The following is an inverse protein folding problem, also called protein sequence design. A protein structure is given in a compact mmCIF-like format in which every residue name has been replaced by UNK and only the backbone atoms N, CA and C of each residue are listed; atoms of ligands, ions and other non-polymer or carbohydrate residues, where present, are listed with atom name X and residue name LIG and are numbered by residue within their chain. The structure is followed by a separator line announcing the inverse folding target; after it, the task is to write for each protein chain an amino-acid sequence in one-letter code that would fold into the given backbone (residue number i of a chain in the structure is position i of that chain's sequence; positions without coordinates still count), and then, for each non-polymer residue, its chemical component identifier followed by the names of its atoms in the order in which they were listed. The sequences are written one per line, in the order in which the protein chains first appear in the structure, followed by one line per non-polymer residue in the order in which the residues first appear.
data_IF_288389194800
#
_entry.id   IF_288389194800
#
_cell.length_a   1.000
_cell.length_b   1.000
_cell.length_c   1.000
_cell.angle_alpha   90.00
_cell.angle_beta   90.00
_cell.angle_gamma   90.00
#
_symmetry.space_group_name_H-M   'P 1'
#
loop_
_entity.id
_entity.type
_entity.pdbx_description
1 polymer ?
#
# COMPACT_ATOMS: atom_id res chain seq x y z
N UNK A 1 -2.65 3.00 -10.98
CA UNK A 1 -2.51 3.87 -10.66
C UNK A 1 -0.47 3.36 -10.35
N UNK A 2 0.41 4.25 -10.70
CA UNK A 2 1.53 4.25 -10.65
C UNK A 2 2.20 3.73 -8.88
N UNK A 3 1.29 4.99 -8.44
CA UNK A 3 1.94 4.79 -7.02
C UNK A 3 1.56 3.27 -5.69
N UNK A 4 0.83 2.65 -6.54
CA UNK A 4 0.26 1.37 -6.23
C UNK A 4 1.78 -0.11 -6.48
N UNK A 5 2.31 0.08 -7.80
CA UNK A 5 3.24 -0.38 -8.10
C UNK A 5 4.36 0.05 -7.38
N UNK A 6 4.82 1.06 -6.98
CA UNK A 6 5.80 2.06 -6.36
C UNK A 6 5.70 1.58 -4.38
N UNK A 7 4.67 1.63 -4.05
CA UNK A 7 4.69 0.98 -2.74
C UNK A 7 4.50 -0.58 -2.42
N UNK A 8 4.48 -0.80 -3.47
CA UNK A 8 4.45 -2.61 -3.56
C UNK A 8 5.98 -3.14 -3.73
N UNK A 9 6.75 -2.04 -4.50
CA UNK A 9 8.22 -2.14 -4.88
C UNK A 9 8.72 -1.61 -3.66
N UNK A 10 7.82 -0.99 -3.29
CA UNK A 10 9.23 -0.74 -1.87
C UNK A 10 8.86 -1.72 -0.53
N UNK A 11 7.35 -2.02 -0.74
CA UNK A 11 7.47 -3.08 0.53
C UNK A 11 8.15 -4.60 -0.14
N UNK A 12 8.13 -5.28 -0.62
CA UNK A 12 8.63 -6.57 -1.61
C UNK A 12 10.05 -6.45 -1.11
N UNK A 13 10.64 -4.97 -1.13
CA UNK A 13 12.38 -4.98 -0.83
C UNK A 13 12.65 -4.89 0.78
N UNK A 14 11.22 -4.78 1.28
CA UNK A 14 11.31 -4.17 2.64
C UNK A 14 11.31 -5.91 3.35
N UNK A 15 10.27 -6.53 3.12
CA UNK A 15 10.39 -7.55 3.44
C UNK A 15 11.01 -8.67 3.14
N UNK A 16 11.17 -8.57 2.02
CA UNK A 16 12.74 -9.93 1.12
C UNK A 16 11.12 -10.59 0.51
N UNK A 17 10.21 -10.10 -0.51
CA UNK A 17 9.34 -10.80 -0.78
C UNK A 17 9.26 -10.56 -2.63
N UNK A 18 8.58 -11.13 -3.11
CA UNK A 18 8.33 -10.81 -4.71
C UNK A 18 8.11 -9.65 -5.12
N UNK A 19 7.93 -8.57 -6.00
CA UNK A 19 7.23 -7.73 -6.40
C UNK A 19 5.98 -7.61 -6.67
N UNK A 20 5.21 -9.28 -7.08
CA UNK A 20 4.13 -9.51 -7.35
C UNK A 20 3.12 -9.65 -6.49
N UNK A 21 3.89 -10.60 -5.02
CA UNK A 21 3.52 -10.94 -4.21
C UNK A 21 2.81 -9.59 -3.58
N UNK A 22 3.79 -8.41 -3.16
CA UNK A 22 3.50 -7.17 -2.72
C UNK A 22 2.47 -6.40 -3.19
N UNK A 23 2.49 -6.41 -4.59
CA UNK A 23 1.14 -6.46 -5.05
C UNK A 23 0.02 -6.59 -4.53
N UNK A 24 -0.04 -8.10 -4.63
CA UNK A 24 -1.26 -8.93 -3.99
C UNK A 24 -1.51 -8.58 -3.35
N UNK A 25 -0.82 -8.25 -2.34
CA UNK A 25 -0.76 -7.80 -0.42
C UNK A 25 -1.72 -5.99 -0.68
N UNK A 26 -0.76 -5.34 -1.50
CA UNK A 26 -1.84 -3.63 -1.48
C UNK A 26 -2.81 -3.79 -1.78
N UNK A 27 -2.77 -4.72 -3.03
CA UNK A 27 -4.97 -4.74 -3.98
C UNK A 27 -4.99 -5.67 -2.94
N UNK A 28 -5.19 -6.53 -1.90
CA UNK A 28 -5.88 -6.94 -1.19
C UNK A 28 -6.20 -6.28 0.04
N UNK A 29 -5.47 -5.45 0.38
CA UNK A 29 -5.70 -4.39 1.69
C UNK A 29 -6.49 -3.48 1.55
N UNK A 30 -6.46 -2.93 0.03
CA UNK A 30 -7.07 -2.12 -0.67
C UNK A 30 -8.96 -2.30 -0.59
N UNK A 31 -8.92 -3.72 -0.87
CA UNK A 31 -10.32 -3.88 -1.02
C UNK A 31 -10.96 -4.87 0.21
N UNK A 32 -10.35 -4.94 0.99
CA UNK A 32 -10.41 -5.03 2.67
C UNK A 32 -10.69 -4.06 3.40
N UNK A 33 -10.43 -2.76 2.85
CA UNK A 33 -10.84 -1.18 3.47
C UNK A 33 -11.62 -0.80 2.93
N UNK A 34 -12.10 -0.78 1.29
CA UNK A 34 -12.93 -0.13 0.60
C UNK A 34 -13.84 -1.16 -0.41
N UNK A 35 -13.75 -2.48 0.16
CA UNK A 35 -14.39 -2.87 -0.71
C UNK A 35 -14.31 -3.41 -2.40
N UNK A 36 -14.96 -4.08 -2.97
CA UNK A 36 -14.36 -4.36 -3.86
C UNK A 36 -15.10 -3.30 -5.44
N UNK A 37 -15.96 -2.32 -4.95
CA UNK A 37 -17.11 -1.42 -5.99
C UNK A 37 -15.91 0.20 -6.12
N UNK A 38 -14.96 -0.07 -5.21
CA UNK A 38 -14.40 1.66 -5.22
C UNK A 38 -12.94 1.17 -5.99
N UNK A 39 -13.05 1.83 -7.78
CA UNK A 39 -11.92 1.75 -8.36
C UNK A 39 -10.57 2.15 -7.81
N UNK A 40 -9.65 1.43 -8.31
CA UNK A 40 -8.03 1.75 -7.80
C UNK A 40 -8.00 2.78 -7.97
N UNK A 41 -8.42 3.56 -9.22
CA UNK A 41 -7.89 5.05 -10.19
C UNK A 41 -8.26 6.16 -8.89
N UNK A 42 -9.85 6.21 -8.16
CA UNK A 42 -10.02 6.71 -7.75
C UNK A 42 -9.96 6.88 -6.10
N UNK A 43 -8.88 6.35 -5.62
CA UNK A 43 -8.30 6.40 -4.55
C UNK A 43 -7.33 7.57 -4.18
N UNK A 44 -7.67 8.73 -2.86
CA UNK A 44 -6.97 9.56 -3.01
C UNK A 44 -5.30 9.13 -2.04
N UNK A 45 -4.82 10.16 -1.52
CA UNK A 45 -4.07 9.90 -0.23
C UNK A 45 -4.39 9.80 1.01
N UNK A 46 -5.42 10.41 1.36
CA UNK A 46 -5.86 10.22 2.63
C UNK A 46 -6.70 8.40 2.57
N UNK A 47 -6.90 7.92 1.40
CA UNK A 47 -7.45 6.52 1.13
C UNK A 47 -6.64 5.82 1.72
N UNK A 48 -5.32 6.00 0.83
CA UNK A 48 -3.85 4.78 0.84
C UNK A 48 -3.60 4.97 2.16
N UNK A 49 -3.31 5.92 2.53
CA UNK A 49 -2.77 6.32 4.35
C UNK A 49 -3.43 5.29 5.48
N UNK A 50 -4.62 5.61 5.13
CA UNK A 50 -5.57 4.94 5.81
C UNK A 50 -5.73 3.72 6.01
N UNK A 51 -5.65 2.69 4.30
CA UNK A 51 -5.31 1.66 4.34
C UNK A 51 -3.87 1.01 4.40
N UNK A 52 -2.73 1.48 4.34
CA UNK A 52 -1.57 1.39 4.91
C UNK A 52 -1.90 1.03 6.83
N UNK A 53 -2.55 2.15 6.95
CA UNK A 53 -2.60 2.02 8.51
C UNK A 53 -3.43 1.09 9.69
N UNK A 54 -4.43 0.70 8.95
CA UNK A 54 -5.25 -0.27 9.13
C UNK A 54 -5.31 -1.23 8.41
N UNK A 55 -5.44 -1.46 7.19
CA UNK A 55 -5.69 -2.94 6.66
C UNK A 55 -4.46 -4.36 5.94
N UNK A 56 -3.29 -3.24 5.41
CA UNK A 56 -2.18 -3.48 5.48
C UNK A 56 -1.29 -3.90 6.69
N UNK A 57 -1.42 -2.92 7.63
CA UNK A 57 -0.60 -3.59 9.36
C UNK A 57 -1.61 -4.82 9.35
N UNK A 58 -2.82 -4.81 9.29
CA UNK A 58 -3.23 -6.24 9.85
C UNK A 58 -2.65 -7.24 8.98
N UNK A 59 -3.01 -7.24 7.50
CA UNK A 59 -2.19 -8.22 6.87
C UNK A 59 -0.72 -8.88 7.11
N UNK A 60 0.28 -7.92 7.64
CA UNK A 60 1.24 -7.76 7.73
C UNK A 60 1.43 -8.76 9.09
N UNK A 61 0.40 -8.15 10.06
CA UNK A 61 0.44 -8.91 11.54
C UNK A 61 0.50 -10.07 11.44
N UNK A 62 -1.25 -10.87 10.05
CA UNK A 62 -1.52 -12.35 10.47
C UNK A 62 -0.67 -13.02 9.57
N UNK A 63 0.44 -12.48 8.95
CA UNK A 63 1.51 -13.36 8.13
C UNK A 63 3.16 -13.40 8.99
N UNK A 64 2.97 -12.54 10.05
CA UNK A 64 4.07 -12.60 11.18
C UNK A 64 4.89 -11.81 10.69
N UNK A 65 5.03 -10.81 9.61
CA UNK A 65 6.23 -9.75 9.70
C UNK A 65 6.40 -9.07 10.79
N UNK A 66 7.68 -9.50 11.21
CA UNK A 66 8.98 -8.56 11.86
C UNK A 66 8.70 -7.06 11.93
N UNK A 67 9.07 -6.65 12.84
CA UNK A 67 9.05 -4.62 12.29
C UNK A 67 8.16 -3.92 11.71
N UNK A 68 6.96 -4.40 11.95
CA UNK A 68 6.05 -4.08 11.28
C UNK A 68 5.48 -2.55 11.77
N UNK A 69 5.91 -1.83 13.16
CA UNK A 69 5.80 -0.56 12.92
C UNK A 69 6.40 0.26 12.13
N UNK A 70 7.94 -0.32 11.99
CA UNK A 70 8.76 0.16 11.55
C UNK A 70 8.54 0.36 9.75
N UNK A 71 8.18 -0.56 9.43
CA UNK A 71 7.20 -1.10 7.81
C UNK A 71 6.28 0.15 7.25
N UNK A 72 5.35 0.01 8.44
CA UNK A 72 4.04 0.89 8.16
C UNK A 72 4.43 2.61 7.97
N UNK A 73 5.55 2.83 8.98
CA UNK A 73 5.86 4.16 9.04
C UNK A 73 6.80 4.48 7.77
N UNK A 74 7.59 3.45 7.21
CA UNK A 74 8.12 3.76 6.05
C UNK A 74 7.17 3.68 5.03
N UNK A 75 6.61 2.98 4.59
CA UNK A 75 5.14 2.85 3.97
C UNK A 75 4.94 4.31 3.56
N UNK A 76 4.21 5.04 4.93
CA UNK A 76 3.59 6.15 4.79
C UNK A 76 4.57 7.23 4.30
N UNK A 77 5.44 7.25 5.36
CA UNK A 77 6.78 8.14 4.84
C UNK A 77 6.75 8.08 3.39
N UNK A 78 7.18 6.81 2.36
CA UNK A 78 7.30 7.05 1.03
C UNK A 78 5.86 7.33 0.15
N UNK A 79 4.67 7.13 0.55
CA UNK A 79 3.49 7.67 0.03
C UNK A 79 3.73 9.46 0.45
N UNK A 80 3.70 9.65 1.31
CA UNK A 80 3.59 11.14 1.20
C UNK A 80 4.82 11.92 0.40
N UNK A 81 5.99 11.27 0.63
CA UNK A 81 7.29 12.05 -0.53
C UNK A 81 6.64 11.55 -1.82
N UNK A 82 5.99 10.73 -2.35
CA UNK A 82 5.56 10.41 -3.63
C UNK A 82 4.17 10.78 -3.87
N UNK A 83 3.78 11.85 -3.23
CA UNK A 83 1.97 11.92 -4.04
C UNK A 83 1.79 12.46 -4.79
N UNK A 84 2.66 12.86 -5.60
CA UNK A 84 2.63 13.26 -7.33
C UNK A 84 2.06 12.23 -7.99
N UNK A 85 2.85 10.52 -7.43
CA UNK A 85 1.88 9.60 -8.01
C UNK A 85 1.05 9.17 -7.99
N UNK A 86 0.22 10.00 -7.05
CA UNK A 86 -1.47 9.63 -7.12
C UNK A 86 -2.17 10.38 -8.19
N UNK A 87 -1.94 11.69 -8.49
CA UNK A 87 -2.32 12.64 -9.24
C UNK A 87 -2.18 12.57 -10.72
N UNK A 88 -1.20 12.17 -11.02
CA UNK A 88 -0.71 11.80 -12.43
C UNK A 88 -1.26 10.56 -13.42
N UNK A 89 -2.02 9.66 -12.25
CA UNK A 89 -3.14 8.71 -13.04
C UNK A 89 -4.38 9.07 -13.23
N UNK A 90 -4.84 10.46 -12.92
CA UNK A 90 -6.20 10.41 -13.07
C UNK A 90 -6.31 11.43 -14.66
N UNK A 91 -6.06 11.56 -15.22
CA UNK A 91 -5.80 12.23 -16.33
C UNK A 91 -5.94 11.36 -17.61
#
# INVERSE_FOLDING_TARGET
MEIIKFLADKLANRIGMSPVAARGLIKLSIKDKFGPFKPIEQLTYGDLDLMIEESLKKRLEEIEIENLEEIIRYLKTELSENQSLITMGAV
#
